data_IF_267938596743
#
_entry.id   IF_267938596743
#
_cell.length_a   1.000
_cell.length_b   1.000
_cell.length_c   1.000
_cell.angle_alpha   90.00
_cell.angle_beta   90.00
_cell.angle_gamma   90.00
#
_symmetry.space_group_name_H-M   'P 1'
#
loop_
_entity.id
_entity.type
_entity.pdbx_description
1 polymer ?
#
# COMPACT_ATOMS: atom_id res chain seq x y z
N UNK A 1 5.09 -10.60 13.01
CA UNK A 1 3.51 -10.06 11.70
C UNK A 1 2.76 -9.58 11.84
N UNK A 2 2.79 -8.78 11.07
CA UNK A 2 1.18 -8.24 11.52
C UNK A 2 0.10 -8.45 9.80
N UNK A 3 -1.40 -8.04 10.24
CA UNK A 3 -1.83 -8.96 9.16
C UNK A 3 -2.77 -7.43 8.74
N UNK A 4 -2.74 -7.43 7.28
CA UNK A 4 -3.31 -6.26 6.21
C UNK A 4 -3.97 -7.32 5.03
N UNK A 5 -4.65 -6.12 4.96
CA UNK A 5 -5.79 -6.62 3.67
C UNK A 5 -5.23 -5.98 2.83
N UNK A 6 -5.06 -6.36 1.31
CA UNK A 6 -4.71 -5.76 0.59
C UNK A 6 -5.61 -6.02 -1.01
N UNK A 7 -6.11 -4.87 -1.24
CA UNK A 7 -7.19 -5.47 -2.36
C UNK A 7 -8.31 -6.31 -2.34
N UNK A 8 -9.20 -6.48 -0.82
CA UNK A 8 -9.33 -7.01 -0.29
C UNK A 8 -9.18 -8.55 -0.47
N UNK A 9 -7.65 -8.64 -0.29
CA UNK A 9 -6.80 -10.15 0.03
C UNK A 9 -6.07 -10.32 1.43
N UNK A 10 -6.13 -10.91 2.08
CA UNK A 10 -5.09 -11.06 3.41
C UNK A 10 -3.75 -11.13 3.21
N UNK A 11 -3.18 -10.22 3.80
CA UNK A 11 -1.31 -10.67 3.51
C UNK A 11 -0.77 -10.24 5.12
N UNK A 12 0.57 -10.68 4.87
CA UNK A 12 1.33 -10.34 6.43
C UNK A 12 2.35 -9.40 6.02
N UNK A 13 2.79 -8.90 6.76
CA UNK A 13 4.53 -8.05 6.81
C UNK A 13 4.57 -7.96 7.62
N UNK A 14 6.09 -7.90 7.91
CA UNK A 14 6.99 -7.59 8.93
C UNK A 14 6.50 -6.24 10.18
N UNK A 15 6.40 -6.44 10.89
CA UNK A 15 6.20 -5.49 12.20
C UNK A 15 6.72 -3.92 11.45
N UNK A 16 6.27 -3.36 11.93
CA UNK A 16 6.81 -1.59 11.53
C UNK A 16 7.30 -1.44 10.23
N UNK A 17 6.64 -1.93 9.38
CA UNK A 17 7.03 -2.07 7.60
C UNK A 17 6.11 -0.69 7.15
N UNK A 18 7.47 0.08 6.75
CA UNK A 18 7.07 1.04 5.78
C UNK A 18 6.24 1.20 4.57
N UNK A 19 4.88 1.55 4.76
CA UNK A 19 3.95 1.77 3.63
C UNK A 19 4.66 1.61 2.35
N UNK A 20 5.80 2.71 2.01
CA UNK A 20 6.50 3.08 0.92
C UNK A 20 7.62 1.84 0.26
N UNK A 21 8.27 1.22 1.16
CA UNK A 21 8.40 -0.28 1.26
C UNK A 21 7.94 -1.44 0.93
N UNK A 22 6.66 -1.33 1.74
CA UNK A 22 5.82 -2.69 1.17
C UNK A 22 5.24 -2.52 -0.14
N UNK A 23 5.08 -1.35 -0.80
CA UNK A 23 4.27 -1.15 -1.85
C UNK A 23 6.23 -1.72 -3.04
N UNK A 24 6.79 -1.14 -2.62
CA UNK A 24 8.08 -1.74 -3.54
C UNK A 24 8.38 -3.08 -4.04
N UNK A 25 7.29 -3.91 -2.92
CA UNK A 25 7.08 -5.35 -2.81
C UNK A 25 6.34 -5.91 -4.22
N UNK A 26 5.70 -5.21 -4.57
CA UNK A 26 4.66 -4.93 -5.63
C UNK A 26 5.05 -4.74 -7.08
N UNK A 27 4.68 -5.60 -8.20
CA UNK A 27 4.96 -4.78 -9.39
C UNK A 27 4.31 -3.51 -9.59
N UNK A 28 4.05 -2.57 -8.99
CA UNK A 28 3.69 -1.52 -9.00
C UNK A 28 4.48 0.09 -9.45
N UNK A 29 4.07 1.13 -10.49
CA UNK A 29 5.12 1.74 -10.43
C UNK A 29 4.20 3.25 -9.63
N UNK A 30 5.41 3.40 -8.04
CA UNK A 30 5.02 4.16 -7.05
C UNK A 30 4.49 6.04 -8.26
N UNK A 31 4.99 6.54 -9.16
CA UNK A 31 4.59 7.12 -9.89
C UNK A 31 3.65 7.14 -10.23
N UNK A 32 2.81 6.72 -10.46
CA UNK A 32 1.51 6.03 -11.22
C UNK A 32 0.03 5.34 -10.57
N UNK A 33 0.92 5.33 -9.18
CA UNK A 33 0.08 3.94 -8.23
C UNK A 33 -0.55 4.48 -7.73
N UNK A 34 -1.98 4.65 -7.18
CA UNK A 34 -2.78 5.44 -6.63
C UNK A 34 -2.90 4.28 -5.14
N UNK A 35 -3.14 4.65 -3.87
CA UNK A 35 -2.82 3.94 -2.87
C UNK A 35 -4.03 4.86 -1.85
N UNK A 36 -5.47 3.73 -1.17
CA UNK A 36 -6.47 3.73 -0.24
C UNK A 36 -5.81 3.51 1.16
N UNK A 37 -5.88 4.09 2.16
CA UNK A 37 -5.02 3.54 3.48
C UNK A 37 -6.26 3.86 3.81
N UNK A 38 -6.99 2.11 4.50
CA UNK A 38 -8.17 2.65 5.56
C UNK A 38 -9.00 3.60 5.24
N UNK A 39 -9.36 3.16 3.80
CA UNK A 39 -10.19 4.10 3.56
C UNK A 39 -10.18 5.52 2.96
N UNK A 40 -8.73 6.30 3.03
CA UNK A 40 -8.46 7.48 2.81
C UNK A 40 -7.44 7.29 1.53
N UNK A 41 -7.57 8.42 0.70
CA UNK A 41 -6.45 8.13 -0.68
C UNK A 41 -5.00 9.25 -0.40
N UNK A 42 -3.90 8.00 -0.46
CA UNK A 42 -2.52 8.71 0.50
C UNK A 42 -1.86 9.04 -1.25
N UNK A 43 -1.07 10.41 -0.75
CA UNK A 43 -0.50 10.73 -1.63
C UNK A 43 1.09 10.21 -1.75
N UNK A 44 1.32 10.35 -2.77
CA UNK A 44 2.98 9.71 -3.19
C UNK A 44 3.33 10.32 -1.84
N UNK A 45 3.81 11.51 -1.72
CA UNK A 45 4.75 12.18 -1.14
C UNK A 45 4.32 11.43 0.71
N UNK A 46 3.40 11.35 0.96
CA UNK A 46 3.08 10.36 1.93
C UNK A 46 3.58 9.15 2.66
N UNK A 47 4.06 8.63 1.77
CA UNK A 47 3.82 6.99 1.92
C UNK A 47 5.22 6.46 2.55
N UNK A 48 5.95 7.73 2.49
CA UNK A 48 6.99 7.50 3.46
C UNK A 48 7.20 7.73 4.66
N UNK A 49 6.17 8.35 5.23
CA UNK A 49 5.73 8.58 6.47
C UNK A 49 4.72 7.59 7.05
N UNK A 50 4.41 6.72 6.62
CA UNK A 50 3.32 5.48 7.37
C UNK A 50 4.19 4.57 7.19
N UNK A 51 3.73 4.00 8.40
CA UNK A 51 4.05 2.67 9.26
C UNK A 51 3.03 1.66 9.30
N UNK A 52 3.09 1.21 8.70
CA UNK A 52 1.51 0.01 8.76
C UNK A 52 1.53 -1.02 10.07
N UNK A 53 0.51 -1.46 10.45
CA UNK A 53 -0.38 -1.87 11.57
C UNK A 53 -1.09 -2.77 11.28
N UNK A 54 -0.97 -3.79 12.44
CA UNK A 54 -2.27 -4.93 12.25
C UNK A 54 -3.41 -4.66 11.98
N UNK A 55 -3.90 -5.48 10.82
CA UNK A 55 -5.64 -4.90 10.45
C UNK A 55 -6.05 -3.53 9.96
N UNK A 56 -4.53 -2.99 8.97
CA UNK A 56 -4.48 -2.35 8.44
C UNK A 56 -5.02 -2.31 6.60
N UNK A 57 -6.22 -1.86 6.17
CA UNK A 57 -6.67 -1.92 4.73
C UNK A 57 -6.31 -1.22 3.68
N UNK A 58 -5.43 -2.02 3.01
CA UNK A 58 -4.71 -1.21 1.25
C UNK A 58 -5.98 -1.14 0.03
N UNK A 59 -5.92 -0.12 -0.32
CA UNK A 59 -6.01 -0.51 -1.80
C UNK A 59 -5.21 -0.17 -2.35
N UNK A 60 -4.87 -0.95 -3.39
CA UNK A 60 -3.66 -0.69 -4.39
C UNK A 60 -4.15 -0.03 -5.33
N UNK A 61 -4.06 0.91 -6.55
CA UNK A 61 -5.10 0.72 -7.76
C UNK A 61 -3.50 1.49 -8.82
N UNK A 62 -3.58 0.77 -9.87
CA UNK A 62 -2.93 1.08 -11.08
C UNK A 62 -3.51 1.49 -12.31
N UNK A 63 -2.95 2.53 -12.85
CA UNK A 63 -3.69 2.93 -13.78
C UNK A 63 -3.39 1.71 -15.30
N UNK A 64 -4.53 1.85 -15.84
CA UNK A 64 -5.00 0.83 -16.90
C UNK A 64 -5.09 1.42 -18.34
N UNK A 65 -4.94 0.60 -19.55
CA UNK A 65 -4.98 1.34 -20.84
C UNK A 65 -3.34 1.79 -21.21
N UNK A 66 -2.79 1.69 -20.83
CA UNK A 66 -1.47 1.53 -21.28
C UNK A 66 -1.14 3.39 -21.92
N UNK A 67 -1.66 4.18 -21.03
CA UNK A 67 -1.62 4.92 -21.53
C UNK A 67 0.23 5.80 -21.50
#
# INVERSE_FOLDING_TARGET
>A
MINLTVNGKPREAVDNTNLEAYLTTFDVNLRFVAVGFNGEVIKKEEFSGITLSNGDTLEIVRPVGGG
#
